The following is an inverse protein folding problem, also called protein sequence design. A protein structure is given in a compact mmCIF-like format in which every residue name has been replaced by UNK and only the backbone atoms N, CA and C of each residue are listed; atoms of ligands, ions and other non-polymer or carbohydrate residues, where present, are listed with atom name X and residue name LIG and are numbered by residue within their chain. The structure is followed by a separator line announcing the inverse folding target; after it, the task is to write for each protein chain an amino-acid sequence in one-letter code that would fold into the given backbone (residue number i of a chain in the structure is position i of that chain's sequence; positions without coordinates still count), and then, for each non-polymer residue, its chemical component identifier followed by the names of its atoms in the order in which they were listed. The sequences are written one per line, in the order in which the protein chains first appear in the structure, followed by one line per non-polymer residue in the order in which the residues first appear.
data_IF_572472787117
#
_entry.id   IF_572472787117
#
_cell.length_a   1.000
_cell.length_b   1.000
_cell.length_c   1.000
_cell.angle_alpha   90.00
_cell.angle_beta   90.00
_cell.angle_gamma   90.00
#
_symmetry.space_group_name_H-M   'P 1'
#
loop_
_entity.id
_entity.type
_entity.pdbx_description
1 polymer ?
#
# COMPACT_ATOMS: atom_id res chain seq x y z
N UNK A 1 -9.17 23.80 9.77
CA UNK A 1 -8.78 22.80 8.78
C UNK A 1 -9.49 23.09 7.57
N UNK A 2 -8.89 23.62 5.99
CA UNK A 2 -10.35 23.86 5.16
C UNK A 2 -10.74 22.73 3.95
N UNK A 3 -9.48 21.82 3.73
CA UNK A 3 -9.93 21.01 2.90
C UNK A 3 -9.23 19.37 3.34
N UNK A 4 -9.29 18.67 2.90
CA UNK A 4 -8.29 17.50 3.11
C UNK A 4 -8.45 16.22 2.20
N UNK A 5 -7.26 15.36 1.55
CA UNK A 5 -7.23 14.38 0.56
C UNK A 5 -6.63 13.11 1.29
N UNK A 6 -7.51 12.14 0.92
CA UNK A 6 -7.21 11.07 1.68
C UNK A 6 -7.46 10.05 0.74
N UNK A 7 -5.65 9.23 0.72
CA UNK A 7 -5.64 7.56 0.25
C UNK A 7 -5.97 6.04 0.74
N UNK A 8 -5.63 6.53 2.12
CA UNK A 8 -5.74 5.32 3.23
C UNK A 8 -6.90 5.97 4.12
N UNK A 9 -7.60 4.91 4.22
CA UNK A 9 -8.91 4.71 5.32
C UNK A 9 -8.92 3.84 6.57
N UNK A 10 -9.02 4.34 7.43
CA UNK A 10 -9.55 3.04 8.80
C UNK A 10 -10.34 2.02 8.55
N UNK A 11 -10.99 1.78 8.11
CA UNK A 11 -12.17 0.17 7.76
C UNK A 11 -11.85 0.00 6.01
N UNK A 12 -10.88 -0.07 5.57
CA UNK A 12 -10.92 -0.50 3.80
C UNK A 12 -11.56 -1.65 3.91
N UNK A 13 -12.24 -2.14 2.49
CA UNK A 13 -12.87 -1.35 1.78
C UNK A 13 -14.11 -0.20 1.90
N UNK A 14 -14.39 -0.21 3.29
CA UNK A 14 -15.59 0.43 3.76
C UNK A 14 -15.62 2.16 3.45
N UNK A 15 -15.98 2.51 3.31
CA UNK A 15 -15.86 4.16 3.40
C UNK A 15 -17.50 4.91 4.32
N UNK A 16 -16.58 5.26 5.26
CA UNK A 16 -17.56 6.45 6.25
C UNK A 16 -18.48 7.56 5.61
N UNK A 17 -19.48 7.01 5.36
CA UNK A 17 -20.97 7.73 4.63
C UNK A 17 -20.90 8.87 5.41
N UNK A 18 -20.45 9.64 5.94
CA UNK A 18 -20.26 10.95 6.63
C UNK A 18 -19.28 11.72 5.91
N UNK A 19 -17.75 11.11 5.77
CA UNK A 19 -16.75 11.75 4.80
C UNK A 19 -17.48 11.92 3.29
N UNK A 20 -18.01 10.84 2.65
CA UNK A 20 -18.71 11.02 1.50
C UNK A 20 -19.48 12.52 1.19
N UNK A 21 -20.06 12.94 2.26
CA UNK A 21 -21.21 13.83 2.46
C UNK A 21 -20.22 15.48 2.83
N UNK A 22 -18.79 15.65 2.86
CA UNK A 22 -18.10 16.67 2.81
C UNK A 22 -17.37 17.15 1.77
N UNK A 23 -17.85 18.49 1.17
CA UNK A 23 -17.61 18.53 -0.21
C UNK A 23 -16.21 18.94 -0.44
N UNK A 24 -14.90 19.02 0.69
CA UNK A 24 -13.64 19.56 1.21
C UNK A 24 -13.16 18.36 1.43
N UNK A 25 -13.51 17.11 1.00
CA UNK A 25 -12.75 15.77 1.33
C UNK A 25 -12.59 14.76 0.14
N UNK A 26 -11.38 14.53 -0.45
CA UNK A 26 -11.21 14.53 -1.72
C UNK A 26 -10.67 13.00 -1.25
N UNK A 27 -11.37 11.51 -1.64
CA UNK A 27 -10.52 10.14 -1.37
C UNK A 27 -10.52 9.35 -2.94
N UNK A 28 -9.04 8.76 -2.04
CA UNK A 28 -8.61 7.70 -3.11
C UNK A 28 -8.51 6.49 -3.14
N UNK A 29 -8.55 5.52 -3.35
CA UNK A 29 -8.94 4.00 -2.90
C UNK A 29 -7.43 3.37 -2.82
N UNK A 30 -6.88 3.54 -2.01
CA UNK A 30 -5.70 3.13 -1.49
C UNK A 30 -4.70 3.09 -2.49
N UNK A 31 -4.68 3.69 -3.20
CA UNK A 31 -4.26 3.76 -4.86
C UNK A 31 -2.78 4.74 -4.64
N UNK A 32 -2.10 5.15 -3.93
CA UNK A 32 -0.54 6.00 -4.31
C UNK A 32 0.30 5.24 -4.74
N UNK A 33 0.20 3.88 -4.40
CA UNK A 33 1.17 2.92 -4.58
C UNK A 33 1.29 2.52 -5.99
N UNK A 34 0.14 2.62 -6.50
CA UNK A 34 -0.33 1.74 -7.95
C UNK A 34 0.26 2.98 -9.27
N UNK A 35 1.07 2.27 -9.91
CA UNK A 35 1.16 2.26 -11.31
C UNK A 35 1.72 1.42 -12.26
N UNK A 36 1.60 0.77 -13.46
CA UNK A 36 1.59 -0.07 -14.24
C UNK A 36 3.52 -0.80 -13.98
N UNK A 37 3.98 0.11 -13.82
CA UNK A 37 5.76 -0.01 -13.15
C UNK A 37 6.40 -0.18 -11.66
N UNK A 38 5.32 0.29 -10.61
CA UNK A 38 5.62 -0.21 -9.58
C UNK A 38 4.94 -1.37 -9.34
N UNK A 39 4.04 -1.76 -10.08
CA UNK A 39 3.11 -3.03 -9.86
C UNK A 39 3.66 -4.21 -10.58
N UNK A 40 4.76 -4.01 -11.30
CA UNK A 40 5.33 -4.83 -12.29
C UNK A 40 6.77 -5.09 -11.16
N UNK A 41 7.22 -3.57 -10.59
CA UNK A 41 8.75 -4.04 -9.92
C UNK A 41 8.15 -4.55 -8.42
N UNK A 42 6.48 -4.53 -7.67
CA UNK A 42 6.90 -5.22 -6.10
C UNK A 42 6.53 -6.96 -6.31
N UNK A 43 6.02 -6.70 -7.72
CA UNK A 43 6.08 -7.99 -7.93
C UNK A 43 7.08 -8.97 -7.85
N UNK A 44 7.86 -8.19 -9.07
CA UNK A 44 9.39 -9.19 -9.26
C UNK A 44 10.22 -9.10 -8.29
N UNK A 45 10.10 -8.28 -7.42
CA UNK A 45 11.11 -8.19 -5.84
C UNK A 45 10.51 -8.91 -5.11
N UNK A 46 9.22 -9.24 -4.50
CA UNK A 46 8.62 -9.82 -3.77
C UNK A 46 9.56 -11.74 -4.01
N UNK A 47 9.31 -11.98 -5.38
CA UNK A 47 9.19 -13.50 -5.93
C UNK A 47 11.34 -13.34 -5.93
N UNK A 48 11.96 -12.69 -6.07
CA UNK A 48 13.51 -12.51 -6.34
C UNK A 48 13.60 -12.80 -4.75
N UNK A 49 12.94 -12.17 -3.79
CA UNK A 49 13.35 -12.29 -2.07
C UNK A 49 12.71 -13.61 -1.96
N UNK A 50 12.06 -14.53 -2.36
CA UNK A 50 11.66 -15.93 -2.32
C UNK A 50 12.16 -16.77 -2.59
N UNK A 51 12.64 -16.44 -3.82
CA UNK A 51 13.96 -17.39 -4.75
C UNK A 51 15.33 -17.12 -3.94
N UNK A 52 15.68 -15.99 -3.32
CA UNK A 52 16.48 -16.10 -2.52
C UNK A 52 16.68 -17.16 -1.42
N UNK A 53 15.45 -16.86 -0.46
CA UNK A 53 15.51 -17.65 0.40
C UNK A 53 15.52 -19.20 0.58
N UNK A 54 14.60 -19.59 -0.52
CA UNK A 54 14.57 -21.12 -0.93
C UNK A 54 16.15 -21.74 -1.73
N UNK A 55 16.79 -20.95 -1.66
CA UNK A 55 18.41 -21.13 -2.18
C UNK A 55 18.79 -21.34 -0.77
N UNK A 56 18.28 -20.74 0.31
CA UNK A 56 19.52 -20.36 1.60
C UNK A 56 20.23 -19.51 1.85
N UNK A 57 19.64 -18.13 0.78
CA UNK A 57 20.61 -16.85 0.65
C UNK A 57 19.23 -16.31 1.78
N UNK A 58 19.84 -15.33 2.52
CA UNK A 58 19.05 -13.95 2.97
C UNK A 58 18.26 -13.28 2.02
N UNK A 59 17.04 -12.54 2.08
CA UNK A 59 16.46 -11.70 1.22
C UNK A 59 16.92 -10.73 1.04
N UNK A 60 16.44 -9.45 0.13
CA UNK A 60 17.02 -8.59 -0.18
C UNK A 60 16.18 -7.32 0.45
N UNK A 61 15.13 -7.56 0.68
CA UNK A 61 14.28 -6.57 1.43
C UNK A 61 13.76 -7.65 2.84
N UNK A 62 14.39 -7.62 3.65
CA UNK A 62 13.64 -8.65 5.39
C UNK A 62 12.75 -7.51 5.90
N UNK A 63 12.00 -8.25 6.78
CA UNK A 63 11.10 -6.77 7.25
C UNK A 63 11.76 -7.41 8.85
N UNK A 64 12.28 -6.14 9.76
CA UNK A 64 13.21 -5.71 10.80
C UNK A 64 12.09 -7.20 11.59
N UNK A 65 12.26 -8.11 12.56
CA UNK A 65 11.59 -8.56 13.69
C UNK A 65 11.16 -7.34 14.72
N UNK A 66 10.00 -6.94 14.97
CA UNK A 66 9.95 -6.17 16.37
C UNK A 66 9.52 -7.61 17.30
N UNK A 67 9.99 -7.30 18.64
CA UNK A 67 10.35 -7.96 19.80
C UNK A 67 9.39 -7.64 20.88
#
# INVERSE_FOLDING_TARGET
ISYAALDVLENEPEIDAELIKLDRIQLTPHAAWFTRESASALRTKAIQDILRVLKGEQPLFPVPIEE
#
